data_IF_367428114753
#
_entry.id   IF_367428114753
#
_cell.length_a   1.000
_cell.length_b   1.000
_cell.length_c   1.000
_cell.angle_alpha   90.00
_cell.angle_beta   90.00
_cell.angle_gamma   90.00
#
_symmetry.space_group_name_H-M   'P 1'
#
loop_
_entity.id
_entity.type
_entity.pdbx_description
1 polymer ?
#
# COMPACT_ATOMS: atom_id res chain seq x y z
N UNK A 1 0.52 10.85 22.64
CA UNK A 1 -0.96 10.69 22.70
C UNK A 1 -1.67 11.67 23.30
N UNK A 2 -1.49 12.94 24.03
CA UNK A 2 -2.47 13.98 24.18
C UNK A 2 -3.13 14.48 22.89
N UNK A 3 -1.98 15.51 21.98
CA UNK A 3 -1.90 15.51 20.88
C UNK A 3 -3.23 15.38 19.97
N UNK A 4 -3.34 13.90 19.67
CA UNK A 4 -3.76 13.24 19.33
C UNK A 4 -5.52 13.19 19.38
N UNK A 5 -6.02 12.72 21.02
CA UNK A 5 -7.23 12.95 20.77
C UNK A 5 -7.42 14.39 21.15
N UNK A 6 -6.91 15.34 21.34
CA UNK A 6 -7.41 16.65 21.08
C UNK A 6 -7.37 17.31 19.51
N UNK A 7 -6.61 17.06 18.89
CA UNK A 7 -7.23 16.99 16.95
C UNK A 7 -7.97 16.35 16.75
N UNK A 8 -8.69 14.58 17.39
CA UNK A 8 -9.55 13.94 17.36
C UNK A 8 -10.61 14.81 17.55
N UNK A 9 -10.59 15.20 18.75
CA UNK A 9 -12.22 16.27 19.31
C UNK A 9 -12.55 17.38 18.58
N UNK A 10 -11.80 18.12 18.01
CA UNK A 10 -11.94 18.81 17.05
C UNK A 10 -11.60 19.07 15.81
N UNK A 11 -12.05 17.60 15.41
CA UNK A 11 -11.59 17.64 13.82
C UNK A 11 -10.19 18.10 12.86
N UNK A 12 -9.44 18.31 13.43
CA UNK A 12 -8.23 18.56 12.76
C UNK A 12 -7.37 18.05 11.54
N UNK A 13 -8.01 17.93 10.75
CA UNK A 13 -7.18 16.88 9.69
C UNK A 13 -5.65 16.86 9.36
N UNK A 14 -5.34 18.33 9.72
CA UNK A 14 -4.13 18.55 9.29
C UNK A 14 -3.13 18.00 10.13
N UNK A 15 -3.42 18.32 11.27
CA UNK A 15 -2.69 17.58 12.45
C UNK A 15 -2.92 16.56 12.65
N UNK A 16 -3.98 15.39 12.52
CA UNK A 16 -4.30 13.92 12.75
C UNK A 16 -3.40 13.40 11.30
N UNK A 17 -3.08 14.11 10.01
CA UNK A 17 -2.87 13.58 8.94
C UNK A 17 -1.02 13.54 9.12
N UNK A 18 -0.98 14.10 10.46
CA UNK A 18 0.80 14.33 10.48
C UNK A 18 1.06 13.16 11.79
N UNK A 19 0.30 12.46 12.61
CA UNK A 19 0.18 11.91 13.45
C UNK A 19 -0.48 10.76 13.29
N UNK A 20 -1.63 10.17 12.20
CA UNK A 20 -1.75 8.82 12.25
C UNK A 20 -2.38 8.63 11.21
N UNK A 21 -2.43 7.15 10.50
CA UNK A 21 -3.07 6.64 9.79
C UNK A 21 -4.46 6.26 9.69
N UNK A 22 -5.09 6.14 11.45
CA UNK A 22 -6.04 5.93 11.63
C UNK A 22 -7.02 7.37 12.58
N UNK A 23 -8.19 7.12 12.21
CA UNK A 23 -9.17 8.05 13.05
C UNK A 23 -9.86 7.69 14.05
N UNK A 24 -10.32 8.43 15.30
CA UNK A 24 -10.45 8.17 16.48
C UNK A 24 -11.92 9.43 16.12
N UNK A 25 -13.19 8.94 16.16
CA UNK A 25 -14.25 9.86 15.49
C UNK A 25 -14.76 10.14 16.80
N UNK A 26 -15.02 11.73 17.05
CA UNK A 26 -15.65 11.94 18.22
C UNK A 26 -17.68 11.54 18.17
N UNK A 27 -17.91 11.06 16.76
CA UNK A 27 -19.20 10.87 16.67
C UNK A 27 -19.53 8.70 16.82
N UNK A 28 -18.33 8.29 16.64
CA UNK A 28 -18.75 6.58 16.57
C UNK A 28 -17.57 5.89 18.22
N UNK A 29 -16.51 7.07 18.42
CA UNK A 29 -16.02 6.64 19.50
C UNK A 29 -15.66 7.38 21.03
N UNK A 30 -16.87 8.33 20.57
CA UNK A 30 -16.54 9.50 21.55
C UNK A 30 -15.60 10.61 22.09
N UNK A 31 -15.51 11.22 22.45
CA UNK A 31 -14.36 11.89 22.83
C UNK A 31 -13.69 11.85 23.93
N UNK A 32 -12.35 11.63 23.94
CA UNK A 32 -11.47 10.30 24.94
C UNK A 32 -10.89 11.92 25.79
N UNK A 33 -10.79 12.08 26.93
CA UNK A 33 -10.23 12.76 27.87
C UNK A 33 -9.56 12.35 28.92
N UNK A 34 -8.38 13.27 29.16
CA UNK A 34 -7.04 12.67 30.21
C UNK A 34 -6.54 11.31 29.85
N UNK A 35 -6.17 11.00 29.13
CA UNK A 35 -5.32 10.27 28.35
C UNK A 35 -4.01 9.75 29.42
N UNK A 36 -4.01 9.29 29.47
CA UNK A 36 -2.54 8.11 30.50
C UNK A 36 -1.95 7.28 30.11
N UNK A 37 -0.84 7.10 29.82
CA UNK A 37 0.04 5.83 28.86
C UNK A 37 0.17 4.93 30.58
N UNK A 38 -0.71 3.95 30.21
CA UNK A 38 0.03 2.67 31.44
C UNK A 38 1.01 1.85 31.53
N UNK A 39 1.70 1.00 30.01
CA UNK A 39 2.46 0.18 29.23
C UNK A 39 3.13 0.81 27.97
N UNK A 40 4.38 0.53 27.68
CA UNK A 40 4.72 0.60 26.66
C UNK A 40 5.48 -0.72 26.06
N UNK A 41 5.21 -1.34 25.28
CA UNK A 41 6.26 -2.75 24.92
C UNK A 41 7.63 -2.34 24.39
N UNK A 42 8.24 -3.00 24.63
CA UNK A 42 9.60 -3.17 23.50
C UNK A 42 9.47 -2.72 22.29
N UNK A 43 10.52 -2.23 21.67
CA UNK A 43 10.81 -1.90 19.90
C UNK A 43 11.02 -2.60 19.20
N UNK A 44 10.23 -3.56 18.23
CA UNK A 44 10.44 -4.58 17.32
C UNK A 44 11.02 -3.79 16.11
N UNK A 45 11.90 -4.44 15.88
CA UNK A 45 13.08 -3.36 14.29
C UNK A 45 12.41 -4.78 13.33
N UNK A 46 12.17 -4.18 12.07
CA UNK A 46 12.33 -5.15 10.89
C UNK A 46 12.97 -4.05 9.86
N UNK A 47 14.01 -4.74 8.52
CA UNK A 47 14.44 -4.27 7.34
C UNK A 47 13.02 -4.13 7.13
N UNK A 48 13.19 -2.85 6.06
CA UNK A 48 12.24 -2.30 5.04
C UNK A 48 12.76 -3.14 3.77
N UNK A 49 11.74 -3.56 2.63
CA UNK A 49 11.56 -3.91 1.51
C UNK A 49 11.51 -2.94 0.55
N UNK A 50 11.18 -1.89 0.27
CA UNK A 50 11.11 -1.20 -0.40
C UNK A 50 12.19 -1.33 -1.53
N UNK A 51 13.37 -0.83 -1.73
CA UNK A 51 14.38 -1.29 -2.63
C UNK A 51 14.30 -2.48 -3.70
N UNK A 52 13.92 -3.72 -2.84
CA UNK A 52 13.37 -5.44 -3.55
C UNK A 52 12.37 -5.43 -4.28
N UNK A 53 11.53 -5.05 -3.64
CA UNK A 53 10.37 -5.10 -4.22
C UNK A 53 10.14 -3.69 -5.28
N UNK A 54 10.84 -2.77 -5.28
CA UNK A 54 11.20 -1.74 -6.67
C UNK A 54 11.84 -2.35 -7.24
N UNK A 55 12.76 -3.39 -7.27
CA UNK A 55 13.44 -3.77 -8.33
C UNK A 55 12.66 -5.27 -8.93
N UNK A 56 11.92 -6.07 -8.14
CA UNK A 56 11.20 -6.77 -8.26
C UNK A 56 9.73 -6.48 -9.63
N UNK A 57 9.35 -5.17 -9.11
CA UNK A 57 8.23 -4.30 -9.87
C UNK A 57 9.12 -3.91 -11.30
N UNK A 58 10.22 -3.33 -11.43
CA UNK A 58 11.26 -3.04 -12.38
C UNK A 58 11.60 -4.35 -13.87
N UNK A 59 12.24 -5.15 -12.90
CA UNK A 59 12.05 -6.87 -13.30
C UNK A 59 10.65 -7.27 -14.44
N UNK A 60 10.07 -7.20 -13.67
CA UNK A 60 8.50 -7.88 -14.21
C UNK A 60 7.59 -6.64 -15.53
N UNK A 61 8.23 -5.40 -14.86
CA UNK A 61 7.54 -4.57 -16.18
C UNK A 61 8.80 -4.50 -17.44
N UNK A 62 9.69 -5.19 -17.30
CA UNK A 62 10.51 -5.90 -18.19
C UNK A 62 10.00 -7.27 -19.28
N UNK A 63 9.77 -7.92 -18.50
CA UNK A 63 9.17 -9.42 -18.59
C UNK A 63 7.88 -8.67 -19.38
N UNK A 64 7.61 -8.22 -18.75
CA UNK A 64 5.57 -7.82 -19.67
C UNK A 64 6.30 -6.93 -21.20
N UNK A 65 7.22 -6.21 -20.89
CA UNK A 65 7.40 -5.65 -22.39
C UNK A 65 7.96 -6.45 -23.29
N UNK A 66 8.78 -7.30 -22.87
CA UNK A 66 8.87 -8.58 -23.97
C UNK A 66 8.28 -9.14 -24.70
N UNK A 67 6.92 -9.72 -23.13
CA UNK A 67 5.49 -10.56 -23.82
C UNK A 67 4.86 -9.54 -24.82
N UNK A 68 4.77 -8.62 -24.19
CA UNK A 68 4.03 -7.39 -25.38
C UNK A 68 4.52 -7.31 -26.75
N UNK A 69 6.11 -7.76 -27.14
CA UNK A 69 6.39 -6.96 -28.40
C UNK A 69 6.17 -8.91 -28.93
N UNK A 70 6.85 -9.52 -27.99
CA UNK A 70 6.48 -11.23 -28.84
C UNK A 70 4.80 -11.34 -28.98
N UNK A 71 3.65 -10.96 -28.21
CA UNK A 71 2.68 -10.90 -28.46
C UNK A 71 1.96 -10.38 -29.92
N UNK A 72 2.80 -9.51 -29.89
CA UNK A 72 2.66 -8.08 -31.10
C UNK A 72 2.98 -8.75 -32.58
N UNK A 73 4.29 -9.14 -32.28
CA UNK A 73 4.88 -10.09 -33.59
C UNK A 73 3.86 -11.69 -34.14
N UNK A 74 3.71 -12.43 -33.13
CA UNK A 74 2.36 -13.01 -33.36
C UNK A 74 1.46 -12.54 -34.02
N UNK A 75 0.93 -11.73 -33.30
CA UNK A 75 -0.78 -10.91 -33.80
C UNK A 75 -0.21 -10.66 -35.16
N UNK A 76 0.36 -9.71 -35.67
CA UNK A 76 0.93 -9.74 -36.80
C UNK A 76 1.35 -10.27 -37.80
N UNK A 77 2.17 -11.81 -37.69
CA UNK A 77 2.20 -13.11 -38.45
C UNK A 77 0.77 -13.40 -38.72
N UNK A 78 -0.44 -13.72 -37.84
CA UNK A 78 -1.65 -14.01 -37.72
C UNK A 78 -2.77 -13.38 -38.14
N UNK A 79 -2.11 -12.43 -38.47
CA UNK A 79 -3.31 -11.20 -38.26
C UNK A 79 -4.46 -11.42 -38.95
N UNK A 80 -5.07 -11.98 -39.78
CA UNK A 80 -6.20 -12.61 -40.97
C UNK A 80 -6.41 -13.65 -40.12
N UNK A 81 -6.29 -14.18 -39.17
CA UNK A 81 -6.51 -15.24 -38.62
C UNK A 81 -7.39 -15.32 -37.53
N UNK A 82 -6.66 -14.24 -36.56
CA UNK A 82 -6.83 -13.61 -35.37
C UNK A 82 -7.80 -13.26 -35.73
N UNK A 83 -8.30 -12.02 -37.10
CA UNK A 83 -9.44 -11.42 -37.52
C UNK A 83 -10.69 -12.16 -37.04
N UNK A 84 -10.50 -13.32 -38.14
CA UNK A 84 -11.52 -14.36 -38.28
C UNK A 84 -11.90 -14.91 -37.18
N UNK A 85 -11.12 -15.07 -36.18
CA UNK A 85 -11.57 -16.12 -34.70
C UNK A 85 -12.37 -14.72 -34.42
N UNK A 86 -11.74 -13.43 -33.66
CA UNK A 86 -11.93 -12.72 -33.21
C UNK A 86 -13.64 -12.03 -33.81
N UNK A 87 -14.46 -12.43 -34.93
CA UNK A 87 -15.48 -12.47 -35.63
C UNK A 87 -15.96 -12.95 -35.10
N UNK A 88 -15.35 -14.68 -35.16
CA UNK A 88 -16.51 -15.81 -35.10
C UNK A 88 -16.74 -15.72 -33.39
N UNK A 89 -15.81 -15.58 -32.78
CA UNK A 89 -15.79 -15.23 -30.95
C UNK A 89 -17.16 -14.23 -30.96
N UNK A 90 -17.05 -13.55 -31.52
CA UNK A 90 -17.98 -12.15 -31.58
C UNK A 90 -19.35 -12.44 -31.74
N UNK A 91 -19.97 -13.44 -32.74
CA UNK A 91 -20.80 -14.04 -33.38
C UNK A 91 -21.34 -15.14 -32.65
N UNK A 92 -20.87 -15.71 -31.52
CA UNK A 92 -20.88 -16.91 -30.84
C UNK A 92 -20.89 -18.52 -31.97
N UNK A 93 -20.22 -18.07 -33.06
CA UNK A 93 -20.19 -18.68 -33.98
C UNK A 93 -18.96 -19.70 -33.95
N UNK A 94 -18.86 -20.95 -33.96
CA UNK A 94 -17.35 -22.04 -34.13
C UNK A 94 -16.60 -21.31 -35.13
N UNK A 95 -15.24 -21.49 -34.34
CA UNK A 95 -14.10 -21.07 -35.45
C UNK A 95 -13.70 -22.27 -36.16
N UNK A 96 -13.40 -21.74 -37.12
CA UNK A 96 -13.14 -22.45 -38.77
C UNK A 96 -11.96 -23.27 -38.11
N UNK A 97 -11.95 -24.56 -38.58
CA UNK A 97 -10.94 -25.92 -38.27
C UNK A 97 -9.53 -25.20 -38.66
N UNK A 98 -9.34 -24.85 -39.82
CA UNK A 98 -7.73 -23.87 -40.06
C UNK A 98 -7.69 -23.17 -39.05
N UNK A 99 -8.28 -22.32 -38.25
CA UNK A 99 -8.01 -21.56 -37.21
C UNK A 99 -8.39 -22.00 -35.97
N UNK A 100 -8.19 -23.09 -35.65
CA UNK A 100 -8.22 -23.91 -34.04
C UNK A 100 -6.96 -23.18 -33.42
N UNK A 101 -6.02 -23.60 -34.02
CA UNK A 101 -4.79 -23.47 -33.51
C UNK A 101 -4.30 -21.79 -32.80
N UNK A 102 -4.61 -21.09 -34.03
CA UNK A 102 -4.97 -19.32 -34.21
C UNK A 102 -5.78 -19.07 -32.69
N UNK A 103 -6.64 -19.92 -32.37
CA UNK A 103 -7.58 -19.60 -31.49
C UNK A 103 -7.13 -20.00 -30.65
N UNK A 104 -6.80 -21.18 -29.98
CA UNK A 104 -5.99 -21.88 -28.69
C UNK A 104 -5.03 -20.96 -28.63
N UNK A 105 -3.76 -20.32 -29.06
CA UNK A 105 -2.74 -19.52 -28.97
C UNK A 105 -3.13 -18.03 -28.32
N UNK A 106 -3.96 -17.56 -29.44
CA UNK A 106 -4.40 -16.31 -29.15
C UNK A 106 -5.18 -15.76 -27.46
N UNK A 107 -5.97 -17.00 -27.12
CA UNK A 107 -6.57 -17.31 -26.17
C UNK A 107 -5.80 -17.46 -25.14
N UNK A 108 -4.05 -18.05 -25.28
CA UNK A 108 -3.38 -18.02 -24.28
C UNK A 108 -2.95 -16.68 -24.34
N UNK A 109 -2.43 -16.06 -25.07
CA UNK A 109 -1.88 -14.80 -25.27
C UNK A 109 -2.58 -13.38 -24.54
N UNK A 110 -4.38 -13.80 -24.27
CA UNK A 110 -5.07 -13.10 -23.91
C UNK A 110 -4.80 -12.94 -22.37
N UNK A 111 -4.87 -14.42 -21.89
CA UNK A 111 -4.97 -14.73 -20.76
C UNK A 111 -3.41 -14.45 -19.68
N UNK A 112 -2.25 -14.76 -20.66
CA UNK A 112 -1.41 -14.17 -19.98
C UNK A 112 -1.12 -12.75 -20.16
N UNK A 113 -1.46 -12.21 -20.77
CA UNK A 113 -1.58 -10.38 -21.04
C UNK A 113 -2.25 -9.97 -19.20
N UNK A 114 -3.98 -10.42 -19.35
CA UNK A 114 -4.31 -10.41 -18.14
C UNK A 114 -3.66 -10.76 -16.60
N UNK A 115 -2.81 -11.81 -16.52
CA UNK A 115 -1.81 -12.39 -16.14
C UNK A 115 -0.89 -11.19 -15.48
N UNK A 116 0.03 -10.83 -16.29
CA UNK A 116 1.02 -10.05 -16.00
C UNK A 116 0.25 -8.68 -15.60
N UNK A 117 -0.94 -8.13 -15.99
CA UNK A 117 -1.78 -6.71 -15.38
C UNK A 117 -1.84 -6.82 -13.72
N UNK A 118 -2.40 -8.33 -13.48
CA UNK A 118 -2.86 -8.98 -12.08
C UNK A 118 -1.36 -8.48 -11.19
N UNK A 119 -0.16 -9.45 -11.47
CA UNK A 119 1.08 -9.51 -11.20
C UNK A 119 1.88 -7.90 -10.98
N UNK A 120 1.56 -7.04 -12.05
CA UNK A 120 2.28 -5.53 -11.98
C UNK A 120 1.56 -5.00 -10.68
N UNK A 121 -0.29 -5.26 -11.03
CA UNK A 121 -0.80 -4.17 -10.16
C UNK A 121 -0.33 -4.93 -8.71
N UNK A 122 -0.61 -6.26 -8.56
CA UNK A 122 0.15 -7.04 -7.11
C UNK A 122 1.24 -6.37 -6.95
N UNK A 123 2.19 -6.15 -7.28
CA UNK A 123 3.68 -6.03 -7.07
C UNK A 123 3.63 -4.37 -6.58
N UNK A 124 3.17 -3.38 -7.51
CA UNK A 124 2.78 -2.13 -7.53
C UNK A 124 2.07 -1.75 -5.93
N UNK A 125 0.92 -2.52 -5.34
CA UNK A 125 0.63 -2.77 -3.88
C UNK A 125 1.43 -3.02 -2.92
N UNK A 126 2.40 -3.78 -2.98
CA UNK A 126 3.26 -4.36 -1.57
C UNK A 126 3.93 -3.06 -1.95
N UNK A 127 4.54 -2.45 -3.00
CA UNK A 127 5.76 -1.31 -2.74
C UNK A 127 5.09 -0.39 -2.32
N UNK A 128 3.50 0.08 -2.72
CA UNK A 128 2.93 1.22 -1.94
C UNK A 128 2.55 0.81 -0.43
N UNK A 129 2.14 -0.59 -0.09
CA UNK A 129 1.91 -1.03 0.95
C UNK A 129 3.47 -0.85 2.00
N UNK A 130 4.27 -1.55 1.77
CA UNK A 130 5.44 -1.22 2.45
C UNK A 130 6.18 0.10 3.02
N UNK A 131 6.03 1.13 1.63
CA UNK A 131 6.71 2.50 1.84
C UNK A 131 5.40 3.49 2.39
N UNK A 132 4.11 3.03 2.76
CA UNK A 132 3.20 3.86 3.06
C UNK A 132 3.73 4.88 4.41
N UNK A 133 4.24 3.81 5.49
CA UNK A 133 4.92 4.32 6.92
C UNK A 133 6.08 4.80 6.45
N UNK A 134 6.92 4.58 5.42
CA UNK A 134 7.79 5.64 5.48
C UNK A 134 7.58 7.02 4.92
N UNK A 135 6.82 7.08 3.66
CA UNK A 135 6.34 8.41 3.44
C UNK A 135 5.43 9.32 4.63
N UNK A 136 4.52 8.94 5.49
CA UNK A 136 4.07 9.53 6.44
C UNK A 136 4.57 9.92 7.67
N UNK A 137 6.12 9.07 8.01
CA UNK A 137 6.69 9.19 8.79
C UNK A 137 7.84 10.06 8.88
N UNK A 138 8.32 10.19 7.45
CA UNK A 138 9.27 11.56 7.21
C UNK A 138 9.07 12.09 6.43
N UNK A 139 7.23 12.56 6.56
CA UNK A 139 6.76 13.68 5.39
C UNK A 139 7.71 14.95 5.90
N UNK A 140 7.97 15.87 5.49
CA UNK A 140 8.33 16.78 5.31
C UNK A 140 8.59 17.92 4.01
N UNK A 141 7.42 18.64 4.02
CA UNK A 141 6.77 19.50 2.69
C UNK A 141 8.37 20.80 2.44
N UNK A 142 9.03 20.60 3.09
CA UNK A 142 10.20 21.03 3.08
C UNK A 142 11.28 20.92 2.06
N UNK A 143 11.15 19.45 2.54
CA UNK A 143 12.39 18.27 1.37
C UNK A 143 12.09 17.34 1.47
N UNK A 144 11.26 17.13 0.61
CA UNK A 144 10.23 15.98 -0.28
C UNK A 144 11.07 14.88 -0.39
N UNK A 145 11.19 13.60 -0.15
CA UNK A 145 12.01 12.57 -0.18
C UNK A 145 11.26 11.39 -0.86
N UNK A 146 12.21 10.47 -2.18
CA UNK A 146 11.33 9.76 -2.74
C UNK A 146 11.77 8.37 -1.89
N UNK A 147 10.93 8.15 -0.99
CA UNK A 147 11.54 6.97 0.49
C UNK A 147 11.79 5.26 -0.03
N UNK A 148 11.28 5.32 -1.58
CA UNK A 148 11.78 3.70 -1.76
C UNK A 148 13.15 3.85 -2.54
N UNK A 149 14.35 4.82 -2.59
CA UNK A 149 15.59 4.82 -2.94
C UNK A 149 16.30 4.60 -1.35
N UNK A 150 15.69 4.44 -0.29
CA UNK A 150 16.25 4.72 0.77
C UNK A 150 16.01 3.23 1.58
N UNK A 151 17.21 2.66 1.86
CA UNK A 151 17.48 1.45 2.73
C UNK A 151 16.83 1.92 4.14
N UNK A 152 16.16 1.00 5.60
CA UNK A 152 16.02 1.97 6.81
C UNK A 152 15.46 0.34 7.39
N UNK A 153 14.82 0.94 8.60
CA UNK A 153 14.24 -0.31 9.93
C UNK A 153 13.04 0.80 9.88
N UNK A 154 11.87 -0.67 9.83
CA UNK A 154 10.67 -0.18 10.29
C UNK A 154 11.08 -0.47 11.62
N UNK A 155 10.22 0.29 12.60
CA UNK A 155 10.67 -0.26 14.13
C UNK A 155 8.73 0.56 14.39
N UNK A 156 8.27 -0.86 15.60
CA UNK A 156 7.18 -0.89 15.96
C UNK A 156 7.15 -0.65 17.25
N UNK A 157 5.93 -0.51 17.83
CA UNK A 157 6.03 -0.53 19.58
C UNK A 157 4.22 -0.58 19.30
N UNK A 158 3.37 -1.29 21.08
CA UNK A 158 2.46 -0.43 21.00
C UNK A 158 2.57 0.01 22.42
N UNK A 159 1.73 0.66 22.99
CA UNK A 159 1.20 1.86 23.82
C UNK A 159 -0.21 1.23 24.57
N UNK A 160 -0.44 0.85 26.02
CA UNK A 160 -1.50 0.99 26.26
C UNK A 160 -2.00 2.65 26.69
N UNK A 161 -2.90 2.69 26.63
CA UNK A 161 -3.51 3.97 26.81
C UNK A 161 -4.76 3.90 27.57
N UNK A 162 -4.96 4.20 28.62
CA UNK A 162 -6.48 4.86 29.74
C UNK A 162 -6.58 6.07 29.26
N UNK A 163 -8.41 6.42 28.97
CA UNK A 163 -8.76 7.59 28.57
C UNK A 163 -10.49 7.58 29.57
N UNK A 164 -10.66 8.32 30.09
CA UNK A 164 -12.38 8.52 30.04
C UNK A 164 -12.88 9.18 28.58
N UNK A 165 -13.68 7.88 28.22
CA UNK A 165 -14.31 8.89 26.91
C UNK A 165 -15.65 8.90 27.07
N UNK A 166 -16.43 10.33 26.79
CA UNK A 166 -17.32 10.45 26.59
C UNK A 166 -18.38 10.53 25.69
N UNK A 167 -19.66 9.93 25.82
CA UNK A 167 -20.24 9.45 24.52
C UNK A 167 -21.84 9.72 25.22
N UNK A 168 -22.53 10.44 24.16
CA UNK A 168 -24.23 10.72 24.21
C UNK A 168 -24.62 10.66 26.06
N UNK A 169 -23.60 11.47 26.52
CA UNK A 169 -23.60 11.89 28.18
C UNK A 169 -23.70 11.20 29.20
N UNK A 170 -23.15 10.07 28.77
CA UNK A 170 -22.42 8.89 29.79
C UNK A 170 -20.88 8.96 29.34
N UNK A 171 -20.01 9.23 30.75
CA UNK A 171 -18.58 8.95 30.60
C UNK A 171 -18.26 7.31 31.44
N UNK A 172 -17.36 6.94 30.30
CA UNK A 172 -16.10 5.02 30.76
C UNK A 172 -14.92 5.68 30.79
N UNK A 173 -14.69 5.09 31.33
CA UNK A 173 -13.12 4.66 31.59
C UNK A 173 -12.52 3.78 30.20
N UNK A 174 -11.78 3.89 29.49
CA UNK A 174 -11.24 2.41 28.63
C UNK A 174 -10.32 3.06 28.06
N UNK A 175 -9.62 1.45 28.77
CA UNK A 175 -8.19 1.24 28.12
C UNK A 175 -8.30 0.89 26.74
N UNK A 176 -7.35 1.28 26.10
CA UNK A 176 -7.33 1.38 24.26
C UNK A 176 -5.68 0.46 24.23
N UNK A 177 -4.97 -0.39 23.43
CA UNK A 177 -3.98 -0.45 22.50
C UNK A 177 -3.94 0.27 21.55
N UNK A 178 -2.77 1.39 21.54
CA UNK A 178 -2.14 2.02 20.01
C UNK A 178 -1.01 1.08 19.92
N UNK A 179 -1.33 0.88 18.30
CA UNK A 179 0.10 0.80 17.66
C UNK A 179 0.83 1.93 17.22
N UNK A 180 2.10 1.78 17.74
CA UNK A 180 3.06 3.26 17.06
C UNK A 180 3.80 2.01 15.92
N UNK A 181 3.84 3.04 15.04
CA UNK A 181 5.34 2.54 14.05
C UNK A 181 5.87 3.79 13.40
N UNK A 182 7.04 3.78 13.17
CA UNK A 182 8.44 4.67 12.53
C UNK A 182 9.00 4.18 11.34
N UNK A 183 9.61 4.55 11.43
CA UNK A 183 10.74 4.71 10.02
C UNK A 183 12.18 5.04 10.52
N UNK A 184 13.13 4.57 10.12
CA UNK A 184 14.26 4.94 10.55
C UNK A 184 15.74 4.85 8.81
N UNK A 185 15.42 5.71 7.58
CA UNK A 185 16.02 5.69 6.66
C UNK A 185 17.38 5.77 6.37
N UNK A 186 18.35 4.99 5.76
CA UNK A 186 19.28 5.23 5.65
C UNK A 186 19.82 5.43 4.08
N UNK A 187 21.33 5.79 3.64
CA UNK A 187 21.73 5.62 2.01
C UNK A 187 21.64 6.77 1.76
N UNK A 188 21.08 8.21 1.98
CA UNK A 188 21.09 9.66 1.63
C UNK A 188 22.44 9.91 2.22
N UNK A 189 22.79 11.30 1.36
CA UNK A 189 24.04 12.58 1.64
C UNK A 189 23.74 12.87 3.07
N UNK A 190 22.56 12.96 3.88
CA UNK A 190 22.46 13.80 4.84
C UNK A 190 22.20 12.63 5.88
N UNK A 191 23.33 11.86 6.22
CA UNK A 191 23.16 10.23 7.15
C UNK A 191 21.81 9.66 7.20
N UNK A 192 21.62 9.29 8.73
CA UNK A 192 19.99 8.80 8.89
C UNK A 192 19.08 9.17 8.95
N UNK A 193 17.93 9.36 8.43
CA UNK A 193 16.46 9.91 8.42
C UNK A 193 15.67 9.71 9.49
N UNK A 194 15.79 10.32 11.13
CA UNK A 194 14.61 9.34 11.81
C UNK A 194 13.39 9.79 11.51
N UNK A 195 12.45 8.80 11.20
CA UNK A 195 11.14 9.40 10.82
C UNK A 195 10.26 9.38 12.08
N UNK A 196 8.92 10.08 12.48
CA UNK A 196 8.29 10.36 13.39
C UNK A 196 7.24 9.06 13.81
N UNK A 197 7.00 9.16 14.69
CA UNK A 197 5.96 7.49 15.17
C UNK A 197 4.69 8.29 14.96
N UNK A 198 3.93 7.34 14.30
CA UNK A 198 3.01 7.17 13.69
C UNK A 198 1.85 6.08 14.19
N UNK A 199 1.15 7.01 14.56
CA UNK A 199 -0.39 5.95 15.17
C UNK A 199 -1.62 4.92 13.99
N UNK A 200 -0.81 3.66 13.94
CA UNK A 200 -1.56 2.88 12.58
C UNK A 200 -2.77 2.14 13.13
N UNK A 201 -2.81 1.79 14.43
CA UNK A 201 -3.90 0.97 15.08
C UNK A 201 -4.07 1.65 16.14
N UNK A 202 -5.63 1.55 16.36
CA UNK A 202 -6.17 1.79 17.70
C UNK A 202 -7.11 0.39 18.38
N UNK A 203 -6.96 -0.25 19.20
CA UNK A 203 -7.72 -1.11 19.56
C UNK A 203 -8.29 -1.21 20.76
#
# INVERSE_FOLDING_TARGET
MRSFFQASRYGDRTTLGNMSMVVFDPQEDGIASSPSVEAVTEEERRPLRMIELAQELQELRAEETTFREEKKAYQDENFDAITRVVEAEREGEDVRRRDEEVQEAWTKWREDEREFARRVSAKQNELGEESRIAQVSTYDPANPLNVVEFEGELIAKEVTVSASIERDGASEDRTMTVALQKVELAGGEEGVIEGRWIITAIE
#
